data_IF_889906010677
#
_entry.id   IF_889906010677
#
_cell.length_a   1.000
_cell.length_b   1.000
_cell.length_c   1.000
_cell.angle_alpha   90.00
_cell.angle_beta   90.00
_cell.angle_gamma   90.00
#
_symmetry.space_group_name_H-M   'P 1'
#
loop_
_entity.id
_entity.type
_entity.pdbx_description
1 polymer ?
#
# COMPACT_ATOMS: atom_id res chain seq x y z
N UNK A 1 -25.52 14.45 -25.77
CA UNK A 1 -24.10 15.04 -25.64
C UNK A 1 -23.13 14.28 -26.13
N UNK A 2 -21.60 14.64 -26.42
CA UNK A 2 -20.99 13.71 -27.06
C UNK A 2 -19.88 13.10 -25.98
N UNK A 3 -20.44 11.40 -26.52
CA UNK A 3 -19.73 10.33 -25.27
C UNK A 3 -18.06 10.58 -25.18
N UNK A 4 -17.93 10.72 -26.26
CA UNK A 4 -16.66 10.77 -26.84
C UNK A 4 -15.31 12.17 -25.61
N UNK A 5 -16.21 13.35 -25.98
CA UNK A 5 -16.08 14.40 -24.99
C UNK A 5 -16.36 14.13 -23.80
N UNK A 6 -17.32 13.80 -22.89
CA UNK A 6 -17.57 13.31 -21.74
C UNK A 6 -15.77 12.21 -20.85
N UNK A 7 -16.21 11.45 -22.29
CA UNK A 7 -14.51 10.74 -21.76
C UNK A 7 -13.31 10.92 -21.54
N UNK A 8 -13.06 12.08 -22.71
CA UNK A 8 -11.67 12.66 -22.40
C UNK A 8 -11.85 13.47 -20.92
N UNK A 9 -12.83 14.19 -21.14
CA UNK A 9 -12.98 15.42 -19.58
C UNK A 9 -12.43 14.62 -18.23
N UNK A 10 -13.21 13.21 -18.16
CA UNK A 10 -12.91 12.65 -17.31
C UNK A 10 -11.70 12.23 -16.51
N UNK A 11 -10.72 11.81 -18.01
CA UNK A 11 -9.51 11.43 -17.90
C UNK A 11 -8.60 12.37 -17.92
N UNK A 12 -8.64 13.01 -19.07
CA UNK A 12 -7.97 14.56 -19.02
C UNK A 12 -8.71 15.58 -18.34
N UNK A 13 -9.39 16.12 -18.00
CA UNK A 13 -9.72 17.26 -17.52
C UNK A 13 -8.70 17.75 -16.23
N UNK A 14 -8.34 18.83 -16.63
CA UNK A 14 -7.72 19.53 -15.67
C UNK A 14 -8.35 19.56 -14.15
N UNK A 15 -7.69 19.15 -13.16
CA UNK A 15 -8.04 19.50 -11.48
C UNK A 15 -7.11 19.76 -10.62
N UNK A 16 -7.18 20.20 -9.43
CA UNK A 16 -6.52 20.65 -8.63
C UNK A 16 -5.07 19.46 -7.82
N UNK A 17 -4.26 19.43 -7.68
CA UNK A 17 -3.22 18.77 -7.23
C UNK A 17 -3.29 18.39 -6.38
N UNK A 18 -4.06 19.03 -4.80
CA UNK A 18 -4.21 18.52 -3.40
C UNK A 18 -4.28 18.29 -3.26
N UNK A 19 -6.15 17.06 -3.57
CA UNK A 19 -6.49 16.10 -3.29
C UNK A 19 -5.23 14.67 -3.32
N UNK A 20 -4.32 14.76 -4.17
CA UNK A 20 -3.49 13.68 -4.45
C UNK A 20 -2.37 14.46 -3.78
N UNK A 21 -2.16 15.34 -3.73
CA UNK A 21 -0.87 15.92 -2.67
C UNK A 21 -1.15 15.33 -1.09
N UNK A 22 -2.51 15.49 -0.64
CA UNK A 22 -2.98 14.65 0.86
C UNK A 22 -3.03 13.46 0.81
N UNK A 23 -3.62 12.76 0.00
CA UNK A 23 -3.38 11.41 -0.61
C UNK A 23 -2.02 10.55 -0.03
N UNK A 24 -0.92 10.86 -0.88
CA UNK A 24 0.36 11.07 -0.63
C UNK A 24 0.94 11.23 0.51
N UNK A 25 0.30 11.48 1.14
CA UNK A 25 0.82 12.08 2.85
C UNK A 25 0.31 11.03 3.44
N UNK A 26 -0.85 11.04 3.23
CA UNK A 26 -1.91 9.66 4.04
C UNK A 26 -1.00 8.47 4.03
N UNK A 27 -0.70 7.90 2.39
CA UNK A 27 0.20 6.57 2.08
C UNK A 27 1.16 6.31 2.64
N UNK A 28 1.99 7.62 2.40
CA UNK A 28 3.35 7.65 2.74
C UNK A 28 2.86 6.81 4.39
N UNK A 29 2.36 7.44 4.80
CA UNK A 29 2.14 7.45 6.49
C UNK A 29 1.74 5.69 6.88
N UNK A 30 0.88 5.26 5.94
CA UNK A 30 0.19 4.01 5.98
C UNK A 30 1.55 3.12 5.96
N UNK A 31 2.19 3.56 4.37
CA UNK A 31 3.21 2.29 4.30
C UNK A 31 4.31 2.62 5.48
N UNK A 32 4.42 3.60 6.12
CA UNK A 32 5.16 3.71 7.34
C UNK A 32 5.20 3.09 8.28
N UNK A 33 3.68 2.90 9.00
CA UNK A 33 3.19 2.04 9.13
C UNK A 33 2.99 0.63 9.38
N UNK A 34 2.99 0.02 8.41
CA UNK A 34 3.24 -1.25 7.66
C UNK A 34 4.40 -1.52 8.03
N UNK A 35 5.84 -0.63 7.29
CA UNK A 35 6.88 -1.27 7.73
C UNK A 35 7.18 -0.95 9.23
N UNK A 36 6.79 -0.49 9.89
CA UNK A 36 6.99 -0.38 11.53
C UNK A 36 6.48 -2.47 12.02
N UNK A 37 5.66 -1.67 11.54
CA UNK A 37 4.54 -3.36 11.81
C UNK A 37 5.45 -4.79 11.54
N UNK A 38 5.71 -4.78 10.11
CA UNK A 38 6.75 -5.75 9.88
C UNK A 38 8.44 -5.82 10.54
N UNK A 39 8.34 -4.98 10.70
CA UNK A 39 9.97 -4.40 11.71
C UNK A 39 9.84 -5.25 13.21
N UNK A 40 8.42 -5.29 14.21
CA UNK A 40 8.91 -6.13 15.22
C UNK A 40 9.27 -8.04 15.04
N UNK A 41 8.79 -8.35 13.81
CA UNK A 41 9.39 -9.92 13.41
C UNK A 41 9.85 -9.94 12.11
N UNK A 42 10.46 -8.58 11.79
CA UNK A 42 11.27 -9.01 10.73
C UNK A 42 12.54 -10.06 10.50
N UNK A 43 13.02 -10.26 11.60
CA UNK A 43 14.28 -11.35 11.23
C UNK A 43 13.55 -12.66 11.32
N UNK A 44 12.52 -12.75 12.14
CA UNK A 44 11.79 -13.73 12.06
C UNK A 44 10.93 -14.62 10.34
N UNK A 45 10.57 -13.53 9.75
CA UNK A 45 9.91 -13.54 8.59
C UNK A 45 11.05 -13.22 7.52
N UNK A 46 12.04 -12.85 7.29
CA UNK A 46 12.41 -12.00 5.95
C UNK A 46 14.11 -12.58 6.27
N UNK A 47 14.47 -13.12 7.23
CA UNK A 47 16.13 -13.27 7.77
C UNK A 47 16.42 -14.97 7.63
N UNK A 48 17.56 -15.38 7.56
CA UNK A 48 18.44 -16.57 7.31
C UNK A 48 18.08 -17.38 8.82
N UNK A 49 18.21 -16.55 9.84
CA UNK A 49 18.08 -17.18 10.94
C UNK A 49 16.60 -17.43 11.35
N UNK A 50 15.49 -16.78 10.48
CA UNK A 50 14.18 -16.92 10.77
C UNK A 50 13.46 -18.64 10.26
N UNK A 51 12.22 -18.16 10.27
CA UNK A 51 11.23 -19.57 9.63
C UNK A 51 11.99 -20.30 8.15
N UNK A 52 11.78 -19.22 7.21
CA UNK A 52 12.52 -19.87 6.19
C UNK A 52 14.17 -19.69 5.69
N UNK A 53 15.05 -20.51 5.37
CA UNK A 53 16.30 -20.43 5.42
C UNK A 53 16.98 -20.96 3.72
N UNK A 54 17.95 -20.19 3.77
CA UNK A 54 18.37 -20.20 2.02
C UNK A 54 17.32 -19.61 1.01
N UNK A 55 17.27 -20.66 -0.09
CA UNK A 55 16.14 -21.03 -1.04
C UNK A 55 14.55 -21.29 -0.80
N UNK A 56 14.11 -21.75 0.30
CA UNK A 56 13.07 -21.96 1.34
C UNK A 56 12.04 -20.82 0.34
N UNK A 57 12.15 -19.42 1.12
CA UNK A 57 11.55 -18.43 0.23
C UNK A 57 11.23 -18.23 -0.93
N UNK A 58 11.88 -18.58 -1.71
CA UNK A 58 12.51 -18.56 -3.48
C UNK A 58 11.79 -19.65 -4.05
N UNK A 59 11.51 -20.54 -3.25
CA UNK A 59 11.10 -21.65 -3.55
C UNK A 59 9.41 -22.11 -3.39
N UNK A 60 8.78 -21.47 -2.09
CA UNK A 60 7.63 -20.67 -2.02
C UNK A 60 7.01 -19.92 -3.01
N UNK A 61 7.74 -18.95 -2.63
CA UNK A 61 7.41 -17.72 -3.81
C UNK A 61 7.15 -17.41 -5.43
N UNK A 62 8.17 -19.17 -5.86
CA UNK A 62 7.88 -19.17 -7.36
C UNK A 62 8.77 -18.57 -7.88
N UNK A 63 9.11 -18.61 -9.57
CA UNK A 63 10.13 -18.53 -10.50
C UNK A 63 9.74 -16.79 -10.86
N UNK A 64 8.63 -16.67 -10.77
CA UNK A 64 8.19 -15.42 -11.25
C UNK A 64 8.19 -14.19 -10.41
N UNK A 65 8.76 -14.06 -9.11
CA UNK A 65 9.06 -13.53 -8.36
C UNK A 65 10.59 -13.06 -7.98
N UNK A 66 11.20 -12.49 -8.84
CA UNK A 66 12.39 -11.64 -8.52
C UNK A 66 12.65 -10.95 -7.57
N UNK A 67 13.61 -11.35 -6.71
CA UNK A 67 13.72 -10.36 -6.08
C UNK A 67 15.53 -9.90 -5.22
N UNK A 68 15.88 -8.64 -5.11
CA UNK A 68 17.41 -8.74 -4.93
C UNK A 68 17.51 -9.56 -3.64
N UNK A 69 16.69 -9.29 -2.51
CA UNK A 69 16.74 -10.13 -1.63
C UNK A 69 16.90 -11.18 -1.27
N UNK A 70 16.48 -12.25 -2.30
CA UNK A 70 17.05 -13.94 -2.43
C UNK A 70 18.30 -14.27 -2.85
N UNK A 71 19.35 -13.01 -3.07
CA UNK A 71 20.90 -13.12 -2.65
C UNK A 71 21.49 -12.55 -1.65
N UNK A 72 20.31 -11.51 -0.99
CA UNK A 72 21.26 -11.31 1.05
C UNK A 72 19.87 -11.48 1.76
N UNK A 73 20.34 -12.11 2.35
CA UNK A 73 19.07 -12.78 3.28
C UNK A 73 19.58 -12.84 5.17
N UNK A 74 21.38 -12.25 5.00
CA UNK A 74 21.72 -11.56 6.28
C UNK A 74 21.16 -10.81 7.35
N UNK A 75 20.73 -10.77 8.47
CA UNK A 75 19.85 -10.18 9.43
C UNK A 75 20.37 -8.76 9.10
N UNK A 76 21.75 -8.40 8.85
CA UNK A 76 22.39 -6.56 8.94
C UNK A 76 21.64 -6.20 7.85
N UNK A 77 21.81 -6.61 6.29
CA UNK A 77 21.56 -5.89 4.70
C UNK A 77 20.33 -6.22 5.22
N UNK A 78 19.52 -7.10 5.83
CA UNK A 78 18.00 -7.29 6.07
C UNK A 78 17.45 -5.78 6.23
N UNK A 79 18.14 -5.72 7.64
CA UNK A 79 17.70 -3.93 8.52
C UNK A 79 17.87 -3.02 7.67
N UNK A 80 18.89 -3.18 7.11
CA UNK A 80 19.83 -1.79 6.55
C UNK A 80 18.70 -1.72 5.68
N UNK A 81 18.46 -2.61 4.12
CA UNK A 81 17.63 -2.37 3.36
C UNK A 81 16.18 -1.55 3.90
N UNK A 82 15.68 -2.68 4.84
CA UNK A 82 14.50 -2.03 5.30
C UNK A 82 14.92 -0.78 5.84
N UNK A 83 15.38 -0.21 6.85
CA UNK A 83 15.96 1.20 7.23
C UNK A 83 16.18 1.57 6.14
N UNK A 84 16.58 1.88 4.87
CA UNK A 84 16.54 2.38 3.34
C UNK A 84 15.04 2.62 2.75
N UNK A 85 14.68 1.86 2.73
CA UNK A 85 12.82 1.49 2.75
C UNK A 85 12.22 2.17 3.34
N UNK A 86 12.38 2.45 4.57
CA UNK A 86 11.61 3.41 5.40
C UNK A 86 11.89 5.06 5.30
N UNK A 87 13.26 5.18 4.79
CA UNK A 87 13.86 6.19 4.45
C UNK A 87 13.44 7.24 3.11
N UNK A 88 13.13 6.05 2.56
CA UNK A 88 12.48 6.33 1.32
C UNK A 88 10.68 6.59 1.41
N UNK A 89 10.42 6.08 1.92
CA UNK A 89 9.06 6.29 2.76
C UNK A 89 8.63 7.46 2.98
N UNK A 90 9.35 8.30 4.19
CA UNK A 90 9.45 9.25 4.86
C UNK A 90 9.88 10.70 3.13
N UNK A 91 10.70 10.36 2.10
CA UNK A 91 11.39 11.10 0.94
C UNK A 91 9.96 11.38 -0.09
N UNK A 92 9.19 10.26 -0.02
CA UNK A 92 8.20 10.35 -0.44
C UNK A 92 6.62 10.86 0.14
N UNK A 93 6.50 10.49 1.83
CA UNK A 93 5.72 11.42 2.70
C UNK A 93 5.94 12.94 2.60
N UNK A 94 7.15 13.53 2.38
CA UNK A 94 7.81 15.19 2.61
C UNK A 94 7.25 15.34 0.97
N UNK A 95 7.77 14.57 0.01
CA UNK A 95 7.84 15.02 -1.45
C UNK A 95 8.84 15.44 -1.75
N UNK A 96 9.95 14.66 -1.38
CA UNK A 96 11.39 15.16 -1.77
C UNK A 96 11.78 14.50 -3.32
N UNK A 97 12.05 15.34 -4.58
CA UNK A 97 12.00 14.01 -5.41
C UNK A 97 10.92 12.95 -6.05
N UNK A 98 9.80 13.21 -5.93
CA UNK A 98 8.56 12.62 -5.24
C UNK A 98 8.82 11.54 -6.67
N UNK A 99 8.88 11.97 -8.07
CA UNK A 99 8.80 10.87 -8.56
C UNK A 99 9.69 9.49 -9.15
N UNK A 100 11.12 9.90 -8.54
CA UNK A 100 12.03 9.24 -8.46
C UNK A 100 12.00 8.21 -7.00
N UNK A 101 11.72 8.86 -5.89
CA UNK A 101 11.30 8.28 -4.61
C UNK A 101 10.45 7.74 -5.02
N UNK A 102 9.66 7.78 -5.55
CA UNK A 102 8.09 6.84 -5.65
C UNK A 102 8.28 5.06 -6.55
N UNK A 103 9.08 5.78 -7.57
CA UNK A 103 9.51 4.67 -8.51
C UNK A 103 10.45 3.37 -6.99
N UNK A 104 11.57 3.97 -6.91
CA UNK A 104 13.00 3.73 -5.65
C UNK A 104 11.50 2.82 -4.73
N UNK A 105 10.62 3.43 -3.83
CA UNK A 105 9.65 2.83 -2.93
C UNK A 105 8.85 1.51 -3.62
N UNK A 106 8.27 1.77 -4.39
CA UNK A 106 7.93 0.58 -5.65
C UNK A 106 8.50 -0.29 -5.80
N UNK A 107 9.86 -0.16 -5.73
CA UNK A 107 10.61 -1.66 -5.92
C UNK A 107 11.02 -2.00 -5.11
N UNK A 108 11.46 -1.35 -3.90
CA UNK A 108 11.92 -2.31 -2.44
C UNK A 108 10.45 -2.70 -2.05
N UNK A 109 9.54 -1.69 -2.16
CA UNK A 109 8.06 -2.62 -1.48
C UNK A 109 8.14 -3.84 -2.14
N UNK A 110 8.03 -3.99 -3.89
CA UNK A 110 8.22 -4.99 -4.45
C UNK A 110 9.01 -6.14 -4.15
N UNK A 111 10.53 -5.75 -4.11
CA UNK A 111 11.49 -6.64 -3.54
C UNK A 111 10.75 -7.19 -2.30
N UNK A 112 10.77 -6.73 -1.10
CA UNK A 112 10.08 -7.00 0.28
C UNK A 112 8.70 -8.51 0.23
N UNK A 113 7.68 -7.71 -0.88
CA UNK A 113 6.62 -8.80 -1.30
C UNK A 113 7.20 -9.72 -1.60
N UNK A 114 7.86 -9.76 -2.57
CA UNK A 114 7.92 -11.00 -3.52
C UNK A 114 9.43 -12.10 -2.55
N UNK A 115 10.47 -11.77 -1.89
CA UNK A 115 10.74 -12.02 -0.72
C UNK A 115 10.33 -13.00 0.03
N UNK A 116 9.17 -13.10 0.66
CA UNK A 116 8.08 -13.98 1.53
C UNK A 116 6.80 -14.19 1.06
N UNK A 117 6.56 -14.90 0.71
CA UNK A 117 4.76 -14.60 0.07
C UNK A 117 4.06 -15.29 1.25
N UNK A 118 4.31 -16.04 2.42
CA UNK A 118 4.10 -16.28 3.54
C UNK A 118 3.39 -15.00 4.89
N UNK A 119 3.69 -13.68 4.46
CA UNK A 119 3.92 -12.94 5.07
C UNK A 119 2.85 -11.85 4.41
N UNK A 120 3.00 -12.26 2.48
CA UNK A 120 1.74 -11.40 2.09
C UNK A 120 0.23 -11.48 2.69
N UNK A 121 -0.22 -10.43 2.90
CA UNK A 121 -1.59 -10.42 3.16
C UNK A 121 -2.33 -9.39 2.27
N UNK A 122 -4.09 -9.28 1.82
CA UNK A 122 -4.50 -8.59 1.46
C UNK A 122 -3.87 -7.41 1.11
N UNK A 123 -3.78 -6.63 2.57
CA UNK A 123 -2.99 -5.31 2.70
C UNK A 123 -2.24 -4.61 2.05
N UNK A 124 -1.13 -5.74 2.07
CA UNK A 124 0.15 -5.79 1.56
C UNK A 124 -0.22 -5.47 -0.09
N UNK A 125 -0.88 -6.62 -0.56
CA UNK A 125 -0.85 -6.39 -2.04
C UNK A 125 -1.65 -5.38 -2.44
N UNK A 126 -2.68 -4.52 -1.45
CA UNK A 126 -3.62 -3.10 -1.61
C UNK A 126 -1.85 -1.86 -1.90
N UNK A 127 -0.89 -2.13 -0.72
CA UNK A 127 -0.43 -1.45 -0.61
C UNK A 127 0.69 -1.23 -2.19
N UNK A 128 1.36 -2.30 -2.38
CA UNK A 128 1.85 -2.65 -3.36
C UNK A 128 1.11 -2.20 -4.52
N UNK A 129 -0.10 -1.99 -4.59
CA UNK A 129 -1.20 -2.13 -6.07
C UNK A 129 -0.95 -0.20 -6.19
N UNK A 130 -1.03 -0.06 -5.05
CA UNK A 130 -0.90 1.47 -4.59
C UNK A 130 -0.13 2.69 -4.60
N UNK A 131 1.05 1.57 -4.32
CA UNK A 131 2.39 2.19 -4.86
C UNK A 131 3.21 2.53 -6.62
N UNK A 132 2.70 1.24 -6.80
CA UNK A 132 2.81 1.28 -8.38
C UNK A 132 1.98 2.36 -8.66
N UNK A 133 0.45 2.58 -8.88
CA UNK A 133 0.30 3.80 -9.14
C UNK A 133 0.89 5.09 -8.43
N UNK A 134 1.05 5.43 -7.50
CA UNK A 134 1.54 6.53 -6.80
C UNK A 134 2.89 6.95 -8.29
N UNK A 135 3.65 5.74 -8.46
CA UNK A 135 4.76 5.61 -9.27
C UNK A 135 4.43 6.57 -10.55
N UNK A 136 3.25 6.47 -10.86
CA UNK A 136 2.60 6.95 -12.34
C UNK A 136 2.17 8.45 -12.22
N UNK A 137 1.73 8.66 -10.84
CA UNK A 137 0.96 9.88 -10.06
C UNK A 137 1.56 11.12 -10.49
N UNK A 138 1.41 12.53 -10.64
CA UNK A 138 1.81 13.59 -10.29
C UNK A 138 2.02 13.94 -8.75
N UNK A 139 1.66 13.35 -7.53
CA UNK A 139 1.55 13.58 -6.30
C UNK A 139 2.98 13.86 -5.89
N UNK A 140 4.02 14.83 -6.39
CA UNK A 140 4.29 16.05 -6.38
C UNK A 140 4.12 17.06 -6.70
N UNK A 141 2.75 17.22 -7.06
CA UNK A 141 2.80 18.64 -7.58
C UNK A 141 1.77 19.46 -6.46
N UNK A 142 1.59 19.32 -5.16
CA UNK A 142 1.15 19.80 -4.31
C UNK A 142 1.14 19.09 -2.77
N UNK A 143 1.63 20.53 -1.92
CA UNK A 143 1.74 19.57 -0.37
C UNK A 143 3.58 19.08 -0.51
N UNK A 144 3.76 19.44 -1.32
CA UNK A 144 5.43 18.96 -1.49
C UNK A 144 6.82 19.66 -0.93
N UNK A 145 8.02 19.17 -0.83
CA UNK A 145 9.22 19.95 -1.09
C UNK A 145 9.15 20.68 -2.83
N UNK A 146 8.75 19.45 -3.90
CA UNK A 146 9.11 19.50 -5.01
C UNK A 146 8.02 20.96 -5.24
N UNK A 147 6.75 20.76 -4.73
CA UNK A 147 6.12 21.97 -5.11
C UNK A 147 6.45 23.34 -4.71
N UNK A 148 7.39 22.90 -3.76
CA UNK A 148 7.62 24.42 -2.70
C UNK A 148 9.07 25.04 -3.92
N UNK A 149 9.83 24.25 -4.16
CA UNK A 149 10.80 24.57 -4.89
C UNK A 149 10.50 24.76 -6.09
N UNK A 150 9.32 24.55 -6.88
CA UNK A 150 8.76 24.75 -8.49
C UNK A 150 8.10 26.12 -7.73
N UNK A 151 6.96 26.25 -7.32
CA UNK A 151 6.60 27.89 -6.59
C UNK A 151 7.41 28.66 -6.52
N UNK A 152 8.72 28.47 -6.29
CA UNK A 152 9.94 29.27 -5.77
C UNK A 152 10.58 29.97 -7.34
N UNK A 153 10.88 28.88 -7.97
CA UNK A 153 11.28 28.99 -9.41
C UNK A 153 10.15 30.00 -10.38
N UNK A 154 8.69 30.09 -10.52
CA UNK A 154 7.70 30.53 -11.28
C UNK A 154 7.79 31.37 -10.43
N UNK A 155 8.21 31.78 -9.48
CA UNK A 155 7.69 33.21 -8.72
C UNK A 155 5.90 33.12 -8.21
N UNK A 156 5.04 32.18 -8.27
CA UNK A 156 3.78 32.08 -7.87
C UNK A 156 3.48 31.26 -6.60
N UNK A 157 2.61 31.65 -5.57
CA UNK A 157 2.71 30.50 -5.04
C UNK A 157 1.47 29.28 -5.34
N UNK A 158 1.03 30.07 -6.70
CA UNK A 158 -0.37 29.19 -6.75
C UNK A 158 -0.04 26.87 -7.70
N UNK A 159 -0.38 26.50 -6.78
CA UNK A 159 -0.49 24.82 -7.23
C UNK A 159 -0.74 24.80 -8.86
N UNK A 160 -0.04 23.79 -9.15
CA UNK A 160 -0.67 23.82 -10.69
C UNK A 160 -1.54 22.78 -10.83
N UNK A 161 -2.88 22.47 -12.26
CA UNK A 161 -3.59 21.94 -12.29
C UNK A 161 -2.89 20.73 -12.87
N UNK A 162 -3.49 19.88 -12.53
CA UNK A 162 -2.88 18.17 -12.78
C UNK A 162 -4.01 17.59 -13.67
N UNK A 163 -3.47 16.72 -14.85
CA UNK A 163 -4.00 15.62 -15.57
C UNK A 163 -4.66 14.45 -14.68
N UNK A 164 -5.86 14.15 -14.31
CA UNK A 164 -5.75 13.30 -12.91
C UNK A 164 -6.25 11.83 -13.81
N UNK A 165 -5.59 11.44 -14.83
CA UNK A 165 -5.54 10.16 -15.45
C UNK A 165 -5.53 9.02 -14.17
N UNK A 166 -3.83 9.13 -13.97
CA UNK A 166 -3.26 7.57 -12.79
C UNK A 166 -4.06 8.29 -11.15
N UNK A 167 -5.04 9.40 -11.23
CA UNK A 167 -5.75 9.36 -9.78
C UNK A 167 -7.03 8.68 -10.40
N UNK A 168 -7.54 8.71 -11.51
CA UNK A 168 -8.57 7.64 -12.07
C UNK A 168 -8.52 6.71 -12.06
N UNK A 169 -7.13 6.10 -12.55
CA UNK A 169 -6.95 4.79 -11.93
C UNK A 169 -6.84 3.87 -10.71
N UNK A 170 -6.26 4.37 -9.61
CA UNK A 170 -6.25 4.46 -8.70
C UNK A 170 -7.90 4.10 -8.03
N UNK A 171 -8.47 5.63 -8.28
CA UNK A 171 -9.56 5.38 -8.04
C UNK A 171 -10.79 4.31 -8.18
N UNK A 172 -11.03 3.74 -9.98
CA UNK A 172 -11.25 2.97 -10.32
C UNK A 172 -10.95 1.46 -9.71
N UNK A 173 -9.34 1.18 -9.67
CA UNK A 173 -8.28 -0.05 -9.25
C UNK A 173 -9.02 0.00 -7.57
N UNK A 174 -9.54 0.90 -6.82
CA UNK A 174 -9.76 0.31 -5.52
C UNK A 174 -11.48 0.09 -5.32
N UNK A 175 -11.99 0.94 -6.64
CA UNK A 175 -13.69 0.54 -6.45
C UNK A 175 -13.81 -0.66 -7.15
N UNK A 176 -12.93 -1.51 -8.12
CA UNK A 176 -12.69 -2.73 -8.53
C UNK A 176 -12.44 -3.76 -7.11
N UNK A 177 -11.62 -3.16 -6.68
CA UNK A 177 -11.39 -4.55 -5.50
C UNK A 177 -11.93 -4.10 -4.63
N UNK A 178 -13.18 -3.20 -4.17
CA UNK A 178 -14.43 -2.91 -3.04
C UNK A 178 -15.36 -3.96 -3.19
N UNK A 179 -15.38 -3.71 -4.93
CA UNK A 179 -17.03 -4.08 -5.55
C UNK A 179 -16.95 -5.88 -6.07
N UNK A 180 -15.51 -6.31 -6.05
CA UNK A 180 -15.38 -7.60 -5.84
C UNK A 180 -15.33 -8.16 -4.82
N UNK A 181 -14.61 -7.62 -3.85
CA UNK A 181 -15.03 -8.09 -2.26
C UNK A 181 -16.09 -8.45 -1.71
N UNK A 182 -17.09 -7.21 -1.91
CA UNK A 182 -18.29 -7.58 -1.42
C UNK A 182 -19.09 -8.32 -2.42
N UNK A 183 -19.00 -9.05 -3.22
CA UNK A 183 -19.38 -10.08 -4.68
C UNK A 183 -18.96 -11.31 -3.98
N UNK A 184 -17.78 -11.24 -3.23
CA UNK A 184 -17.30 -12.64 -3.17
C UNK A 184 -17.74 -12.96 -1.04
N UNK A 185 -18.27 -11.83 -0.52
CA UNK A 185 -18.79 -11.51 0.88
C UNK A 185 -20.06 -12.10 0.54
N UNK A 186 -20.89 -11.29 -0.49
CA UNK A 186 -22.05 -12.42 -0.27
C UNK A 186 -22.34 -13.27 -0.78
N UNK A 187 -21.57 -14.18 -1.30
CA UNK A 187 -21.23 -15.71 -1.45
C UNK A 187 -20.67 -16.21 -0.84
N UNK A 188 -20.64 -15.52 0.44
CA UNK A 188 -19.99 -16.38 1.83
C UNK A 188 -20.79 -16.84 2.80
N UNK A 189 -21.20 -17.68 3.72
CA UNK A 189 -21.86 -18.23 4.18
C UNK A 189 -22.12 -17.79 5.20
N UNK A 190 -20.50 -16.87 5.79
CA UNK A 190 -20.16 -16.73 7.17
C UNK A 190 -20.45 -15.09 7.18
N UNK A 191 -20.34 -14.88 6.30
CA UNK A 191 -21.12 -13.38 6.23
C UNK A 191 -22.79 -13.32 5.94
N UNK A 192 -23.17 -13.94 5.46
CA UNK A 192 -24.56 -14.20 5.44
C UNK A 192 -25.16 -14.59 6.64
N UNK A 193 -24.83 -15.60 7.37
CA UNK A 193 -25.18 -15.76 8.67
C UNK A 193 -24.41 -15.05 9.54
N UNK A 194 -23.88 -14.07 9.69
CA UNK A 194 -23.02 -12.73 10.41
C UNK A 194 -22.58 -13.28 11.83
N UNK A 195 -21.45 -14.32 10.96
CA UNK A 195 -20.49 -14.96 12.10
C UNK A 195 -19.00 -14.89 11.73
N UNK A 196 -19.20 -13.96 10.43
CA UNK A 196 -17.56 -13.77 9.93
C UNK A 196 -16.75 -13.32 10.88
N UNK A 197 -17.36 -12.10 11.55
CA UNK A 197 -16.62 -11.31 12.83
C UNK A 197 -16.23 -11.79 13.48
N UNK A 198 -16.91 -13.48 13.89
CA UNK A 198 -16.88 -13.71 15.36
C UNK A 198 -15.68 -14.79 15.19
N UNK A 199 -15.35 -15.35 14.00
CA UNK A 199 -14.00 -15.97 13.59
C UNK A 199 -12.80 -15.25 13.59
N UNK A 200 -13.09 -13.95 13.14
CA UNK A 200 -12.06 -12.98 12.67
C UNK A 200 -11.59 -12.46 14.55
N UNK A 201 -12.45 -12.13 15.07
CA UNK A 201 -12.17 -11.59 16.83
C UNK A 201 -11.16 -13.00 17.53
N UNK A 202 -11.81 -14.11 17.44
CA UNK A 202 -11.15 -15.43 17.79
C UNK A 202 -9.64 -15.55 17.49
N UNK A 203 -9.32 -14.94 16.72
CA UNK A 203 -8.14 -15.37 15.49
C UNK A 203 -6.89 -15.04 16.20
N UNK A 204 -6.30 -15.89 17.21
CA UNK A 204 -4.93 -15.71 18.10
C UNK A 204 -3.81 -15.32 17.07
N UNK A 205 -3.94 -15.88 16.02
CA UNK A 205 -2.48 -15.92 14.96
C UNK A 205 -2.48 -14.08 14.08
N UNK A 206 -3.41 -13.45 13.87
CA UNK A 206 -3.39 -12.36 13.34
C UNK A 206 -4.20 -11.12 13.90
N UNK A 207 -4.64 -11.49 15.42
CA UNK A 207 -5.08 -10.46 15.98
C UNK A 207 -3.87 -9.60 16.88
N UNK A 208 -3.40 -8.49 15.90
CA UNK A 208 -2.81 -7.18 17.17
C UNK A 208 -3.42 -6.55 18.03
N UNK A 209 -4.57 -6.43 18.31
CA UNK A 209 -5.19 -6.03 18.75
C UNK A 209 -6.74 -6.81 19.62
N UNK A 210 -6.67 -6.62 20.90
CA UNK A 210 -7.45 -7.70 21.95
C UNK A 210 -8.82 -7.33 21.54
N UNK A 211 -9.64 -7.48 20.81
CA UNK A 211 -11.28 -7.63 20.53
C UNK A 211 -12.18 -8.45 21.13
N UNK A 212 -11.11 -9.68 21.99
CA UNK A 212 -12.32 -10.67 22.37
C UNK A 212 -13.67 -10.20 23.33
N UNK A 213 -13.31 -9.36 23.85
CA UNK A 213 -14.11 -9.15 25.02
C UNK A 213 -15.72 -8.51 23.51
N UNK A 214 -15.22 -8.33 22.60
CA UNK A 214 -16.86 -7.56 21.61
C UNK A 214 -17.54 -9.14 21.08
N UNK A 215 -16.71 -9.82 21.60
CA UNK A 215 -17.45 -11.58 21.22
C UNK A 215 -18.53 -11.84 22.44
N UNK A 216 -18.29 -11.40 23.24
CA UNK A 216 -19.47 -11.71 24.61
C UNK A 216 -21.19 -10.64 24.05
N UNK A 217 -20.79 -10.15 22.90
CA UNK A 217 -21.61 -9.07 22.13
C UNK A 217 -22.03 -10.33 20.70
N UNK A 218 -22.74 -10.80 20.56
CA UNK A 218 -23.30 -11.30 19.56
C UNK A 218 -24.19 -11.07 18.41
N UNK A 219 -25.26 -10.29 19.39
CA UNK A 219 -25.91 -9.21 18.31
C UNK A 219 -25.46 -8.20 17.88
N UNK A 220 -24.25 -7.43 18.85
CA UNK A 220 -23.17 -6.83 17.93
C UNK A 220 -22.54 -7.73 17.09
N UNK A 221 -21.87 -8.36 17.51
CA UNK A 221 -21.10 -8.99 15.97
C UNK A 221 -21.82 -9.51 14.76
N UNK A 222 -23.32 -9.99 15.04
CA UNK A 222 -23.97 -9.92 13.73
C UNK A 222 -24.27 -8.91 12.92
N UNK A 223 -24.59 -7.72 13.52
CA UNK A 223 -24.54 -6.36 12.94
C UNK A 223 -23.15 -5.84 12.56
N UNK A 224 -22.07 -6.14 12.82
CA UNK A 224 -21.22 -5.42 12.57
C UNK A 224 -20.08 -6.95 11.09
N UNK A 225 -20.83 -7.53 10.72
CA UNK A 225 -20.83 -8.58 10.11
C UNK A 225 -21.17 -8.53 8.50
#
# INVERSE_FOLDING_TARGET
MNPARAWDAFWFGPVSARPLGLFRIVFGLVTLANLAFLSFEMDYWLTDVGLLQGTEALEVAGPMRPSPLNWVQDPTSMHVFFAATAAVAVLVTIGWRTRLMSILLYLMMLSIHHHNVLTSSGSDTLVMIITFYVMLCPCGAAYSLDARREARRRGTPAEPLILPWSQRLIQLQISLIYFNTAILKCNGVTWLNGTALHYVLNNSEVGYLRLDPLTQYPVAVNILT
#
